data_IF_956700805430
#
_entry.id   IF_956700805430
#
_cell.length_a   1.000
_cell.length_b   1.000
_cell.length_c   1.000
_cell.angle_alpha   90.00
_cell.angle_beta   90.00
_cell.angle_gamma   90.00
#
_symmetry.space_group_name_H-M   'P 1'
#
loop_
_entity.id
_entity.type
_entity.pdbx_description
1 polymer ?
#
# COMPACT_ATOMS: atom_id res chain seq x y z
N UNK A 1 0.30 -9.56 4.02
CA UNK A 1 0.51 -8.32 3.02
C UNK A 1 1.01 -7.48 3.32
N UNK A 2 2.02 -7.05 4.19
CA UNK A 2 2.74 -5.96 4.55
C UNK A 2 3.40 -5.40 3.38
N UNK A 3 2.39 -4.00 3.29
CA UNK A 3 3.02 -3.14 1.78
C UNK A 3 4.63 -2.66 2.71
N UNK A 4 4.87 -2.47 3.78
CA UNK A 4 5.92 -2.32 4.24
C UNK A 4 6.46 -3.20 4.77
N UNK A 5 7.75 -3.33 4.53
CA UNK A 5 8.84 -4.39 4.82
C UNK A 5 9.70 -3.54 6.06
N UNK A 6 10.09 -2.31 5.60
CA UNK A 6 10.57 -1.66 6.86
C UNK A 6 10.89 -0.44 7.29
N UNK A 7 10.71 0.42 8.25
CA UNK A 7 11.43 2.20 7.95
C UNK A 7 12.74 1.97 8.25
N UNK A 8 13.45 2.35 7.25
CA UNK A 8 14.54 3.23 7.03
C UNK A 8 15.12 4.23 8.02
N UNK A 9 14.36 5.79 7.94
CA UNK A 9 14.21 6.57 9.13
C UNK A 9 12.48 7.22 9.02
N UNK A 10 12.20 8.01 10.19
CA UNK A 10 10.98 8.10 10.66
C UNK A 10 11.77 9.92 11.44
N UNK A 11 11.69 10.72 10.34
CA UNK A 11 11.56 11.99 11.02
C UNK A 11 10.50 12.95 11.30
N UNK A 12 10.22 13.86 12.21
CA UNK A 12 8.87 14.50 12.64
C UNK A 12 8.85 15.65 13.77
N UNK A 13 7.99 16.78 13.26
CA UNK A 13 7.72 17.10 14.50
C UNK A 13 6.01 16.99 14.68
N UNK A 14 5.88 17.43 16.65
CA UNK A 14 4.35 17.57 16.72
C UNK A 14 4.17 18.74 16.93
N UNK A 15 3.42 19.39 16.67
CA UNK A 15 3.29 21.04 17.50
C UNK A 15 2.03 20.50 18.01
N UNK A 16 1.69 20.68 19.82
CA UNK A 16 0.64 20.46 19.98
C UNK A 16 0.03 21.82 20.75
N UNK A 17 -1.05 22.66 20.28
CA UNK A 17 -2.16 23.43 20.68
C UNK A 17 -3.51 23.06 21.15
N UNK A 18 -4.04 24.01 22.58
CA UNK A 18 -4.91 23.76 23.11
C UNK A 18 -5.55 25.00 22.86
N UNK A 19 -6.92 24.65 22.89
CA UNK A 19 -7.80 25.85 22.54
C UNK A 19 -9.51 25.04 23.38
N UNK A 20 -9.64 25.89 24.45
CA UNK A 20 -10.88 25.02 25.53
C UNK A 20 -10.00 24.18 25.66
N UNK A 21 -11.25 23.22 25.46
CA UNK A 21 -11.11 21.30 26.11
C UNK A 21 -10.63 20.49 24.68
N UNK A 22 -10.18 21.19 23.59
CA UNK A 22 -9.83 20.78 22.41
C UNK A 22 -8.07 20.73 22.50
N UNK A 23 -7.41 19.53 22.22
CA UNK A 23 -5.58 19.63 21.95
C UNK A 23 -5.92 19.35 20.41
N UNK A 24 -4.98 20.10 19.52
CA UNK A 24 -5.00 20.17 18.36
C UNK A 24 -3.68 19.65 18.00
N UNK A 25 -3.20 18.81 17.35
CA UNK A 25 -1.84 18.28 16.87
C UNK A 25 -1.78 18.48 15.68
N UNK A 26 -0.94 18.99 15.13
CA UNK A 26 -0.33 19.54 13.81
C UNK A 26 0.89 18.76 13.65
N UNK A 27 1.06 17.80 12.48
CA UNK A 27 1.84 16.84 12.53
C UNK A 27 2.19 16.88 11.57
N UNK A 28 3.84 16.72 11.13
CA UNK A 28 4.96 16.82 9.80
C UNK A 28 5.94 15.41 10.55
N UNK A 29 5.49 14.81 9.37
CA UNK A 29 6.51 13.09 9.11
C UNK A 29 6.85 13.00 8.14
N UNK A 30 8.23 13.17 7.84
CA UNK A 30 9.31 12.63 6.72
C UNK A 30 9.47 11.21 7.01
N UNK A 31 8.99 10.56 6.16
CA UNK A 31 9.09 8.77 6.87
C UNK A 31 10.04 8.22 4.99
N UNK A 32 11.13 7.32 5.34
CA UNK A 32 12.13 6.63 4.80
C UNK A 32 11.34 5.19 4.51
N UNK A 33 10.67 4.56 3.61
CA UNK A 33 10.69 3.52 3.58
C UNK A 33 10.39 2.65 2.92
N UNK A 34 10.62 1.04 3.21
CA UNK A 34 11.27 0.20 2.04
C UNK A 34 9.44 -0.58 1.92
N UNK A 35 8.89 -0.71 0.67
CA UNK A 35 7.70 -0.90 0.63
C UNK A 35 8.17 -1.93 -1.09
N UNK A 36 7.16 -2.77 -1.09
CA UNK A 36 7.32 -4.07 -2.21
C UNK A 36 5.88 -3.12 -2.68
N UNK A 37 6.55 -3.05 -4.49
CA UNK A 37 5.61 -2.93 -5.63
C UNK A 37 4.60 -3.67 -5.74
N UNK A 38 3.12 -3.54 -5.96
CA UNK A 38 2.46 -3.97 -6.19
C UNK A 38 2.15 -4.64 -7.42
N UNK A 39 3.49 -4.64 -8.64
CA UNK A 39 2.96 -4.56 -10.13
C UNK A 39 4.20 -5.84 -10.42
N UNK A 40 5.67 -5.48 -9.61
CA UNK A 40 6.46 -6.40 -10.28
C UNK A 40 6.73 -7.54 -8.88
N UNK A 41 6.57 -7.40 -7.41
CA UNK A 41 6.75 -7.78 -6.20
C UNK A 41 8.35 -7.13 -5.96
N UNK A 42 9.25 -6.16 -6.04
CA UNK A 42 10.13 -5.53 -6.44
C UNK A 42 9.88 -4.39 -4.97
N UNK A 43 11.14 -5.12 -4.44
CA UNK A 43 11.25 -4.07 -3.42
C UNK A 43 11.95 -2.40 -3.40
N UNK A 44 11.41 -1.27 -3.19
CA UNK A 44 11.78 -0.10 -3.38
C UNK A 44 11.73 0.71 -1.88
N UNK A 45 13.10 1.79 -1.83
CA UNK A 45 12.73 2.63 -1.36
C UNK A 45 12.18 4.05 -1.53
N UNK A 46 11.02 4.52 -0.99
CA UNK A 46 10.35 6.12 -1.36
C UNK A 46 10.26 6.77 -0.02
N UNK A 47 10.39 7.99 -0.20
CA UNK A 47 9.91 8.94 0.81
C UNK A 47 8.68 9.30 0.90
N UNK A 48 8.17 9.36 2.24
CA UNK A 48 6.65 9.63 2.52
C UNK A 48 6.29 10.91 3.01
N UNK A 49 5.99 11.90 2.81
CA UNK A 49 5.68 13.38 3.30
C UNK A 49 4.13 12.97 4.28
N UNK A 50 4.07 13.14 5.36
CA UNK A 50 2.61 13.29 6.16
C UNK A 50 2.37 14.76 6.61
N UNK A 51 1.22 15.35 6.51
CA UNK A 51 0.83 16.60 7.10
C UNK A 51 -0.59 16.40 7.36
N UNK A 52 -0.88 16.59 8.44
CA UNK A 52 -1.83 15.88 9.31
C UNK A 52 -2.32 17.07 10.22
N UNK A 53 -3.48 17.34 10.72
CA UNK A 53 -4.15 18.09 11.76
C UNK A 53 -4.69 17.44 12.29
N UNK A 54 -4.78 16.39 13.68
CA UNK A 54 -5.72 15.89 14.67
C UNK A 54 -6.24 16.48 15.63
N UNK A 55 -7.55 16.13 15.77
CA UNK A 55 -8.35 17.19 17.36
C UNK A 55 -8.61 15.93 18.31
N UNK A 56 -8.80 16.13 18.78
CA UNK A 56 -8.80 15.28 20.43
C UNK A 56 -9.05 16.44 21.69
N UNK A 57 -10.42 15.64 22.62
CA UNK A 57 -10.70 16.32 23.21
C UNK A 57 -10.59 15.17 24.78
N UNK A 58 -10.56 15.80 26.05
CA UNK A 58 -11.06 14.87 26.88
C UNK A 58 -12.33 14.77 27.53
N UNK A 59 -13.27 15.80 27.37
CA UNK A 59 -14.77 16.31 27.15
C UNK A 59 -15.54 15.56 26.31
N UNK A 60 -16.60 14.86 26.99
CA UNK A 60 -17.00 13.98 25.91
C UNK A 60 -18.43 15.22 24.96
N UNK A 61 -18.61 16.27 25.47
CA UNK A 61 -19.87 17.53 24.95
C UNK A 61 -18.75 17.96 23.60
N UNK A 62 -17.66 17.83 23.77
CA UNK A 62 -17.01 18.42 22.92
C UNK A 62 -16.34 17.29 21.73
N UNK A 63 -16.79 16.18 21.49
CA UNK A 63 -16.41 15.00 20.73
C UNK A 63 -17.38 14.81 19.23
N UNK A 64 -16.96 14.75 18.60
CA UNK A 64 -17.57 14.97 17.37
C UNK A 64 -16.82 14.40 16.31
N UNK A 65 -17.38 14.54 15.01
CA UNK A 65 -16.98 13.57 13.90
C UNK A 65 -15.53 13.94 13.56
N UNK A 66 -15.26 15.69 13.63
CA UNK A 66 -13.66 15.87 13.57
C UNK A 66 -12.95 15.74 14.78
N UNK A 67 -13.44 15.24 15.80
CA UNK A 67 -12.51 15.51 17.51
C UNK A 67 -13.13 14.50 18.12
N UNK A 68 -11.74 13.45 18.27
CA UNK A 68 -12.05 12.40 19.15
C UNK A 68 -11.47 12.50 20.65
N UNK A 69 -12.74 11.80 21.58
CA UNK A 69 -12.49 11.86 22.80
C UNK A 69 -11.67 10.94 23.10
N UNK A 70 -10.64 11.20 24.11
CA UNK A 70 -9.42 10.45 24.80
C UNK A 70 -9.57 11.19 26.12
N UNK A 71 -9.04 9.58 27.20
CA UNK A 71 -9.30 9.39 28.49
C UNK A 71 -8.04 9.46 29.07
N UNK A 72 -7.16 9.27 28.47
CA UNK A 72 -5.79 9.12 29.11
C UNK A 72 -4.77 9.37 28.27
N UNK A 73 -3.77 8.99 27.77
CA UNK A 73 -2.37 8.90 26.81
C UNK A 73 -2.78 8.57 25.46
N UNK A 74 -2.05 9.27 24.19
CA UNK A 74 -2.09 9.14 23.09
C UNK A 74 -0.62 8.48 23.03
N UNK A 75 -0.56 7.15 22.21
CA UNK A 75 0.13 6.22 21.68
C UNK A 75 1.38 7.10 20.73
N UNK A 76 2.25 7.89 20.24
CA UNK A 76 2.15 8.65 19.34
C UNK A 76 3.29 7.28 18.55
N UNK A 77 3.17 6.68 18.40
CA UNK A 77 4.32 5.61 17.75
C UNK A 77 3.14 4.80 16.79
N UNK A 78 2.11 4.50 17.61
CA UNK A 78 1.37 3.83 17.27
C UNK A 78 0.03 5.07 16.15
N UNK A 79 -0.17 6.10 16.88
CA UNK A 79 -0.40 7.22 15.40
C UNK A 79 0.15 7.64 14.04
N UNK A 80 1.18 7.43 14.45
CA UNK A 80 2.48 7.74 13.55
C UNK A 80 2.33 6.74 12.47
N UNK A 81 2.21 5.34 12.78
CA UNK A 81 2.48 4.01 11.88
C UNK A 81 1.03 3.88 11.35
N UNK A 82 -0.30 4.19 11.84
CA UNK A 82 -1.51 4.45 11.44
C UNK A 82 -1.89 5.24 10.76
N UNK A 83 -1.19 6.44 10.77
CA UNK A 83 -1.02 7.77 9.58
C UNK A 83 0.05 7.03 8.34
N UNK A 84 0.50 6.71 8.35
CA UNK A 84 1.28 6.16 7.63
C UNK A 84 0.88 5.17 6.66
N UNK A 85 0.10 4.29 6.98
CA UNK A 85 -0.20 2.95 6.51
C UNK A 85 -1.80 3.86 5.89
N UNK A 86 -2.27 4.94 6.28
CA UNK A 86 -3.40 5.36 5.79
C UNK A 86 -2.59 6.08 4.50
N UNK A 87 -1.68 6.94 4.49
CA UNK A 87 -1.49 7.86 3.55
C UNK A 87 -0.67 6.99 2.26
N UNK A 88 -0.12 5.63 2.83
CA UNK A 88 0.26 5.11 1.29
C UNK A 88 -0.70 4.35 0.59
N UNK A 89 -0.26 4.75 -0.92
CA UNK A 89 -1.60 4.24 -1.70
C UNK A 89 -1.67 2.86 -1.33
N UNK A 90 -2.68 1.88 -2.01
CA UNK A 90 -2.94 0.59 -2.20
C UNK A 90 -2.32 -0.03 -3.17
N UNK A 91 -2.01 0.56 -4.11
CA UNK A 91 -1.51 0.97 -5.73
C UNK A 91 0.62 1.43 -5.94
N UNK A 92 0.79 0.83 -5.21
CA UNK A 92 2.30 1.23 -5.24
C UNK A 92 3.27 0.67 -6.60
N UNK A 93 4.20 1.56 -6.67
CA UNK A 93 4.80 0.91 -7.84
C UNK A 93 6.04 1.28 -7.76
N UNK A 94 7.23 0.97 -7.85
CA UNK A 94 8.65 0.84 -8.57
C UNK A 94 8.82 2.07 -9.25
N UNK A 95 9.66 3.08 -8.65
CA UNK A 95 10.13 4.29 -9.70
C UNK A 95 10.27 3.33 -11.38
N UNK A 96 10.02 3.51 -12.57
CA UNK A 96 10.28 3.22 -13.82
C UNK A 96 9.96 1.90 -14.21
N UNK A 97 8.79 1.08 -13.28
CA UNK A 97 8.15 0.02 -14.01
C UNK A 97 7.14 0.85 -15.22
N UNK A 98 7.61 1.01 -16.15
CA UNK A 98 6.20 0.17 -16.67
C UNK A 98 6.47 -0.99 -17.70
N UNK A 99 5.25 -1.59 -17.62
CA UNK A 99 4.95 -2.54 -18.56
C UNK A 99 5.84 -3.90 -18.48
N UNK A 100 6.16 -4.37 -16.93
CA UNK A 100 6.94 -5.56 -16.37
C UNK A 100 5.56 -6.97 -17.09
N UNK A 101 6.71 -7.51 -18.41
CA UNK A 101 5.67 -8.80 -18.93
C UNK A 101 5.85 -9.97 -18.39
N UNK A 102 6.77 -9.91 -17.95
CA UNK A 102 7.90 -11.10 -17.32
C UNK A 102 8.50 -10.88 -15.91
N UNK A 103 8.49 -11.66 -14.69
CA UNK A 103 8.89 -11.91 -13.77
C UNK A 103 9.87 -13.51 -13.34
N UNK A 104 10.61 -13.24 -12.57
CA UNK A 104 10.97 -14.90 -12.18
C UNK A 104 9.43 -15.92 -11.67
N UNK A 105 9.42 -16.84 -12.29
CA UNK A 105 8.31 -17.85 -12.61
C UNK A 105 7.27 -17.37 -12.88
N UNK A 106 6.80 -16.09 -13.63
CA UNK A 106 5.70 -15.64 -14.16
C UNK A 106 5.60 -14.75 -15.41
N UNK A 107 4.53 -14.77 -16.21
CA UNK A 107 4.50 -13.96 -17.62
C UNK A 107 3.46 -13.51 -17.41
N UNK A 108 3.39 -12.12 -17.96
CA UNK A 108 1.81 -11.62 -18.07
C UNK A 108 1.48 -11.55 -19.56
N UNK A 109 0.53 -12.56 -19.54
CA UNK A 109 0.55 -12.79 -21.54
C UNK A 109 -0.96 -11.82 -21.77
N UNK A 110 -1.00 -11.28 -22.61
CA UNK A 110 -2.34 -10.66 -23.00
C UNK A 110 -3.21 -11.78 -23.53
N UNK A 111 -4.72 -11.52 -23.78
CA UNK A 111 -5.54 -12.59 -24.24
C UNK A 111 -5.31 -12.51 -25.73
N UNK A 112 -4.62 -11.96 -26.41
CA UNK A 112 -4.85 -11.86 -27.77
C UNK A 112 -3.15 -13.27 -27.80
N UNK A 113 -2.19 -13.13 -27.03
CA UNK A 113 -1.13 -13.67 -27.18
C UNK A 113 -1.35 -15.30 -26.71
N UNK A 114 -2.35 -15.34 -25.27
CA UNK A 114 -2.72 -16.85 -25.26
C UNK A 114 -3.78 -17.23 -26.10
N UNK A 115 -4.45 -16.22 -27.19
CA UNK A 115 -4.98 -17.37 -28.52
C UNK A 115 -4.21 -18.35 -29.28
N UNK A 116 -3.13 -17.08 -29.40
CA UNK A 116 -1.56 -17.48 -30.57
C UNK A 116 -1.13 -18.90 -29.81
N UNK A 117 -0.91 -19.05 -28.56
CA UNK A 117 -0.80 -20.07 -28.26
C UNK A 117 -1.15 -21.53 -28.16
N UNK A 118 -2.60 -21.15 -28.00
CA UNK A 118 -3.72 -22.30 -28.05
C UNK A 118 -3.31 -22.53 -29.20
N UNK A 119 -3.44 -22.23 -30.23
CA UNK A 119 -3.40 -22.69 -31.55
C UNK A 119 -2.04 -23.28 -32.04
N UNK A 120 -0.82 -23.21 -31.51
CA UNK A 120 0.38 -23.77 -31.83
C UNK A 120 0.30 -25.39 -31.00
N UNK A 121 -0.55 -25.93 -30.26
CA UNK A 121 -0.33 -26.96 -29.65
C UNK A 121 -1.72 -27.53 -28.79
N UNK A 122 -3.12 -27.91 -29.37
CA UNK A 122 -4.00 -29.13 -28.60
C UNK A 122 -2.99 -30.19 -28.30
N UNK A 123 -3.28 -29.85 -27.02
CA UNK A 123 -3.10 -31.60 -25.97
C UNK A 123 -3.84 -32.67 -26.69
N UNK A 124 -5.21 -32.29 -27.32
CA UNK A 124 -5.66 -33.32 -28.22
C UNK A 124 -5.56 -33.42 -29.84
N UNK A 125 -4.76 -32.76 -30.35
CA UNK A 125 -3.99 -32.88 -31.46
C UNK A 125 -3.58 -34.13 -31.51
N UNK A 126 -2.80 -35.32 -30.50
CA UNK A 126 -2.06 -36.48 -30.84
C UNK A 126 -3.89 -37.53 -31.07
N UNK A 127 -5.19 -37.18 -30.64
CA UNK A 127 -5.84 -38.08 -30.70
C UNK A 127 -6.26 -37.56 -32.19
N UNK A 128 -5.91 -36.89 -33.02
CA UNK A 128 -6.10 -36.85 -34.59
C UNK A 128 -5.81 -37.61 -35.07
N UNK A 129 -4.76 -37.76 -34.74
CA UNK A 129 -3.49 -38.69 -35.43
C UNK A 129 -3.95 -40.60 -34.71
N UNK A 130 -5.27 -40.70 -34.22
CA UNK A 130 -5.82 -41.93 -33.85
C UNK A 130 -6.63 -42.70 -34.69
N UNK A 131 -6.17 -43.21 -36.14
CA UNK A 131 -7.41 -43.50 -36.81
C UNK A 131 -7.97 -44.75 -35.95
N UNK A 132 -9.15 -44.46 -35.57
CA UNK A 132 -10.29 -45.46 -35.11
C UNK A 132 -10.86 -46.32 -36.31
N UNK A 133 -10.96 -46.59 -36.92
CA UNK A 133 -11.22 -47.63 -38.01
C UNK A 133 -10.17 -48.84 -37.96
N UNK A 134 -10.38 -49.38 -37.39
CA UNK A 134 -9.53 -51.06 -37.20
C UNK A 134 -10.94 -51.93 -36.39
#
# INVERSE_FOLDING_TARGET
NDIINKFNSINGEIIINKVNSIYIFDIHILANLNLTSSLSLKKFDEDYEINETLYFTNNEEYKSEDTEFIEGFIDIDNLIYSLLITNIPINIHAPNEKGIIVGEGYRVIKEEELETEKSKSSPFDILDEIDLDK
#
